data_IF_899242232056
#
_entry.id   IF_899242232056
#
_cell.length_a   1.000
_cell.length_b   1.000
_cell.length_c   1.000
_cell.angle_alpha   90.00
_cell.angle_beta   90.00
_cell.angle_gamma   90.00
#
_symmetry.space_group_name_H-M   'P 1'
#
loop_
_entity.id
_entity.type
_entity.pdbx_description
1 polymer ?
#
# COMPACT_ATOMS: atom_id res chain seq x y z
N UNK A 1 53.13 -5.54 -40.93
CA UNK A 1 52.71 -6.46 -39.80
C UNK A 1 51.42 -6.31 -38.76
N UNK A 2 50.50 -6.19 -38.81
CA UNK A 2 49.60 -6.07 -37.75
C UNK A 2 49.01 -7.00 -37.32
N UNK A 3 49.20 -7.39 -35.69
CA UNK A 3 48.48 -7.77 -35.27
C UNK A 3 47.16 -7.74 -34.19
N UNK A 4 46.17 -8.20 -35.30
CA UNK A 4 44.77 -7.91 -34.55
C UNK A 4 44.66 -8.40 -33.64
N UNK A 5 45.07 -8.04 -32.17
CA UNK A 5 44.46 -8.71 -30.88
C UNK A 5 43.11 -8.63 -31.02
N UNK A 6 41.47 -9.81 -31.54
CA UNK A 6 40.37 -9.61 -31.42
C UNK A 6 40.45 -10.44 -29.96
N UNK A 7 40.10 -9.09 -28.85
CA UNK A 7 39.93 -9.75 -27.61
C UNK A 7 37.99 -9.78 -27.41
N UNK A 8 38.02 -11.50 -27.84
CA UNK A 8 36.59 -12.25 -27.39
C UNK A 8 36.25 -11.45 -26.00
N UNK A 9 35.89 -10.64 -25.55
CA UNK A 9 35.24 -10.42 -24.48
C UNK A 9 33.76 -11.52 -24.44
N UNK A 10 33.94 -12.67 -23.88
CA UNK A 10 33.14 -14.03 -23.17
C UNK A 10 32.47 -13.40 -22.35
N UNK A 11 31.54 -12.38 -22.78
CA UNK A 11 30.18 -12.04 -22.05
C UNK A 11 29.82 -13.55 -21.46
N UNK A 12 30.02 -13.88 -19.93
CA UNK A 12 29.37 -14.89 -19.28
C UNK A 12 27.93 -14.23 -18.96
N UNK A 13 26.76 -14.73 -19.27
CA UNK A 13 25.31 -14.69 -19.48
C UNK A 13 25.21 -15.51 -18.30
N UNK A 14 24.92 -15.19 -16.76
CA UNK A 14 24.63 -15.89 -15.86
C UNK A 14 23.53 -16.15 -16.48
N UNK A 15 23.29 -17.35 -16.22
CA UNK A 15 21.72 -17.79 -16.60
C UNK A 15 21.47 -18.46 -15.18
N UNK A 16 20.01 -17.30 -15.05
CA UNK A 16 19.36 -17.24 -13.85
C UNK A 16 18.46 -18.31 -14.22
N UNK A 17 18.63 -19.40 -13.48
CA UNK A 17 17.76 -20.39 -13.57
C UNK A 17 16.34 -19.68 -12.64
N UNK A 18 15.62 -19.45 -12.90
CA UNK A 18 13.96 -18.97 -12.20
C UNK A 18 13.60 -20.45 -11.13
N UNK A 19 14.06 -20.44 -9.76
CA UNK A 19 13.31 -21.24 -8.50
C UNK A 19 12.28 -21.53 -9.54
N UNK A 20 12.06 -23.24 -9.09
CA UNK A 20 10.71 -23.72 -9.31
C UNK A 20 10.26 -23.39 -8.04
N UNK A 21 8.83 -23.09 -8.59
CA UNK A 21 7.47 -23.36 -6.93
C UNK A 21 7.09 -24.70 -6.93
N UNK A 22 7.23 -24.46 -5.51
CA UNK A 22 7.09 -25.57 -4.73
C UNK A 22 5.83 -26.38 -4.78
N UNK A 23 5.43 -27.79 -4.89
CA UNK A 23 3.97 -27.59 -5.15
C UNK A 23 3.09 -27.42 -3.47
N UNK A 24 1.98 -26.92 -4.05
CA UNK A 24 1.01 -26.61 -2.83
C UNK A 24 0.79 -28.05 -1.91
N UNK A 25 1.41 -28.51 -0.66
CA UNK A 25 1.32 -29.51 0.08
C UNK A 25 -0.34 -29.09 1.21
N UNK A 26 -0.16 -27.91 1.20
CA UNK A 26 -0.94 -27.91 2.08
C UNK A 26 -1.10 -26.05 2.45
N UNK A 27 -2.02 -25.61 3.52
CA UNK A 27 -2.53 -24.00 3.67
C UNK A 27 -0.56 -23.73 4.43
N UNK A 28 0.44 -24.35 4.72
CA UNK A 28 1.39 -24.49 5.82
C UNK A 28 2.50 -25.38 4.35
N UNK A 29 3.08 -24.82 3.85
CA UNK A 29 4.47 -25.01 3.59
C UNK A 29 5.72 -24.59 3.62
N UNK A 30 5.98 -25.39 4.83
CA UNK A 30 7.71 -25.27 5.16
C UNK A 30 8.83 -26.09 5.25
N UNK A 31 9.56 -25.41 4.00
CA UNK A 31 10.65 -25.83 3.81
C UNK A 31 11.57 -26.22 3.98
N UNK A 32 11.72 -24.79 4.96
CA UNK A 32 12.79 -25.12 5.87
C UNK A 32 12.92 -25.65 7.03
N UNK A 33 12.27 -25.68 7.51
CA UNK A 33 11.87 -26.71 8.82
C UNK A 33 11.91 -25.71 10.53
N UNK A 34 11.59 -24.27 9.67
CA UNK A 34 11.73 -23.64 10.95
C UNK A 34 10.54 -23.79 11.87
N UNK A 35 9.41 -24.17 11.41
CA UNK A 35 8.23 -24.48 12.65
C UNK A 35 8.35 -25.46 13.49
N UNK A 36 7.76 -25.45 14.42
CA UNK A 36 7.94 -26.76 15.13
C UNK A 36 6.06 -27.42 15.08
N UNK A 37 6.27 -28.44 14.91
CA UNK A 37 4.64 -29.48 14.15
C UNK A 37 3.56 -29.13 15.16
N UNK A 38 3.81 -28.62 16.30
CA UNK A 38 2.49 -28.53 16.98
C UNK A 38 2.01 -26.82 16.66
N UNK A 39 2.70 -26.08 16.08
CA UNK A 39 2.91 -24.20 15.35
C UNK A 39 2.20 -24.98 14.20
N UNK A 40 2.83 -25.73 13.35
CA UNK A 40 2.15 -25.66 11.71
C UNK A 40 1.03 -26.16 11.83
N UNK A 41 0.51 -27.19 13.18
CA UNK A 41 -0.44 -27.80 12.76
C UNK A 41 -1.62 -26.75 13.37
N UNK A 42 -1.24 -25.89 14.41
CA UNK A 42 -2.10 -24.55 14.96
C UNK A 42 -2.41 -23.62 13.59
N UNK A 43 -1.38 -23.21 13.16
CA UNK A 43 -1.63 -22.27 11.74
C UNK A 43 -2.67 -22.93 10.66
N UNK A 44 -2.58 -24.26 10.86
CA UNK A 44 -3.08 -24.99 9.77
C UNK A 44 -4.95 -25.15 9.77
N UNK A 45 -5.42 -25.15 11.04
CA UNK A 45 -6.45 -24.88 11.85
C UNK A 45 -6.76 -23.62 11.98
N UNK A 46 -6.09 -22.89 11.65
CA UNK A 46 -6.34 -21.39 12.18
C UNK A 46 -6.88 -21.08 10.60
N UNK A 47 -6.14 -21.26 9.90
CA UNK A 47 -6.19 -20.99 8.42
C UNK A 47 -7.02 -21.61 7.73
N UNK A 48 -7.65 -22.87 8.07
CA UNK A 48 -8.61 -23.63 7.59
C UNK A 48 -10.03 -23.14 8.23
N UNK A 49 -10.08 -22.67 9.93
CA UNK A 49 -11.64 -22.20 10.18
C UNK A 49 -11.50 -20.74 9.46
N UNK A 50 -10.66 -20.12 9.46
CA UNK A 50 -10.98 -18.90 8.49
C UNK A 50 -11.32 -18.82 6.98
N UNK A 51 -11.25 -19.71 6.30
CA UNK A 51 -11.29 -19.85 4.73
C UNK A 51 -12.84 -20.61 5.27
N UNK A 52 -13.12 -21.71 5.91
CA UNK A 52 -14.60 -21.81 6.01
C UNK A 52 -14.97 -20.83 6.51
N UNK A 53 -15.18 -19.75 7.35
CA UNK A 53 -15.68 -18.77 7.77
C UNK A 53 -16.23 -17.34 6.39
N UNK A 54 -15.06 -17.25 5.95
CA UNK A 54 -14.80 -16.37 5.18
C UNK A 54 -14.53 -16.43 3.38
N UNK A 55 -14.37 -17.86 3.02
CA UNK A 55 -13.97 -18.03 1.81
C UNK A 55 -12.77 -17.59 1.26
N UNK A 56 -11.84 -16.68 2.51
CA UNK A 56 -10.41 -16.26 1.56
C UNK A 56 -9.65 -17.26 2.07
N UNK A 57 -8.84 -17.57 1.50
CA UNK A 57 -7.69 -18.47 0.87
C UNK A 57 -6.11 -17.59 1.25
N UNK A 58 -5.47 -18.32 2.63
CA UNK A 58 -4.25 -17.79 3.28
C UNK A 58 -3.52 -18.86 2.87
N UNK A 59 -1.85 -18.70 2.90
CA UNK A 59 -1.02 -19.84 2.54
C UNK A 59 0.13 -19.55 3.05
N UNK A 60 0.99 -20.09 3.47
CA UNK A 60 2.34 -19.35 4.29
C UNK A 60 3.62 -20.61 3.05
N UNK A 61 4.04 -19.95 2.53
CA UNK A 61 5.53 -21.00 2.46
C UNK A 61 6.85 -20.33 3.03
N UNK A 62 7.51 -21.08 3.19
CA UNK A 62 8.80 -20.80 4.12
C UNK A 62 10.15 -20.82 3.11
N UNK A 63 10.61 -20.40 2.65
CA UNK A 63 12.47 -21.34 1.66
C UNK A 63 13.60 -21.08 2.65
N UNK A 64 14.20 -21.84 2.67
CA UNK A 64 15.55 -21.92 2.64
C UNK A 64 16.22 -20.77 2.30
N UNK A 65 16.09 -20.54 1.06
CA UNK A 65 16.53 -19.35 -0.11
C UNK A 65 15.87 -19.32 -1.50
N UNK A 66 16.02 -17.66 -1.76
CA UNK A 66 15.44 -17.75 -3.16
C UNK A 66 16.25 -17.82 -4.05
N UNK A 67 17.60 -18.12 -3.86
CA UNK A 67 18.78 -18.77 -5.00
C UNK A 67 19.45 -17.25 -5.67
N UNK A 68 18.69 -16.18 -5.35
CA UNK A 68 18.98 -15.10 -5.65
C UNK A 68 17.84 -14.20 -6.68
N UNK A 69 16.88 -15.22 -6.77
CA UNK A 69 15.39 -14.42 -7.73
C UNK A 69 15.14 -13.39 -6.76
N UNK A 70 14.40 -12.30 -7.35
CA UNK A 70 13.61 -10.92 -6.50
C UNK A 70 12.62 -11.80 -6.19
N UNK A 71 12.30 -11.90 -4.78
CA UNK A 71 11.15 -11.87 -3.70
C UNK A 71 9.87 -11.65 -4.06
N UNK A 72 9.57 -10.51 -4.71
CA UNK A 72 8.48 -9.83 -5.65
C UNK A 72 8.18 -10.51 -6.76
N UNK A 73 9.06 -11.32 -7.56
CA UNK A 73 8.49 -11.83 -8.77
C UNK A 73 8.29 -13.28 -8.73
N UNK A 74 9.31 -13.65 -7.28
CA UNK A 74 8.63 -15.16 -7.24
C UNK A 74 7.58 -15.44 -5.96
N UNK A 75 7.45 -14.75 -5.26
CA UNK A 75 6.04 -14.24 -4.74
C UNK A 75 4.90 -14.40 -5.45
N UNK A 76 4.70 -13.44 -6.69
CA UNK A 76 3.64 -13.44 -7.38
C UNK A 76 3.46 -14.49 -7.91
N UNK A 77 4.84 -15.27 -8.84
CA UNK A 77 4.28 -16.15 -9.29
C UNK A 77 4.12 -17.69 -8.59
N UNK A 78 4.64 -18.05 -7.40
CA UNK A 78 3.71 -18.86 -6.56
C UNK A 78 2.18 -18.54 -6.15
N UNK A 79 2.10 -17.18 -5.67
CA UNK A 79 0.70 -16.83 -5.71
C UNK A 79 -0.17 -17.34 -6.73
N UNK A 80 0.17 -17.14 -8.13
CA UNK A 80 -0.25 -17.49 -9.20
C UNK A 80 -0.22 -18.65 -9.91
N UNK A 81 0.75 -19.45 -9.51
CA UNK A 81 0.94 -21.19 -9.83
C UNK A 81 -0.01 -21.94 -9.13
N UNK A 82 -0.08 -21.43 -7.94
CA UNK A 82 -0.74 -21.97 -6.86
C UNK A 82 -2.83 -21.54 -6.45
N UNK A 83 -2.90 -20.57 -7.64
CA UNK A 83 -4.07 -20.54 -7.58
C UNK A 83 -4.93 -19.98 -6.48
N UNK A 84 -4.27 -19.53 -5.60
CA UNK A 84 -4.54 -19.48 -3.99
C UNK A 84 -5.89 -17.71 -4.64
N UNK A 85 -6.97 -18.03 -3.64
CA UNK A 85 -8.01 -17.38 -3.90
C UNK A 85 -9.02 -17.91 -4.68
N UNK A 86 -10.45 -17.72 -4.53
CA UNK A 86 -11.59 -18.23 -5.52
C UNK A 86 -12.01 -17.38 -7.27
N UNK A 87 -11.64 -18.13 -7.93
CA UNK A 87 -12.07 -17.49 -9.10
C UNK A 87 -13.30 -15.95 -8.99
N UNK A 88 -12.77 -14.89 -9.91
CA UNK A 88 -13.55 -13.80 -9.83
C UNK A 88 -14.28 -13.05 -8.31
N UNK A 89 -13.20 -13.50 -7.35
CA UNK A 89 -13.26 -12.81 -5.74
C UNK A 89 -12.13 -12.86 -5.87
N UNK A 90 -11.07 -13.43 -6.23
CA UNK A 90 -9.35 -12.78 -6.29
C UNK A 90 -8.76 -12.83 -4.89
N UNK A 91 -9.61 -13.86 -3.84
CA UNK A 91 -9.68 -13.63 -2.25
C UNK A 91 -8.22 -14.64 -2.05
N UNK A 92 -6.98 -14.39 -2.51
CA UNK A 92 -5.47 -14.88 -1.50
C UNK A 92 -4.69 -14.28 -1.34
N UNK A 93 -4.43 -14.84 0.07
CA UNK A 93 -3.17 -14.26 0.41
C UNK A 93 -1.84 -15.47 0.51
N UNK A 94 -0.97 -14.65 0.06
CA UNK A 94 0.32 -15.77 0.40
C UNK A 94 1.79 -14.73 1.31
N UNK A 95 1.73 -15.86 2.62
CA UNK A 95 2.60 -14.96 3.75
C UNK A 95 4.18 -15.97 2.80
N UNK A 96 5.08 -15.21 2.46
CA UNK A 96 6.36 -15.84 2.07
C UNK A 96 7.78 -15.17 2.76
N UNK A 97 8.15 -16.20 3.29
CA UNK A 97 9.48 -16.22 3.74
C UNK A 97 10.59 -16.94 3.35
N UNK A 98 11.77 -16.02 3.17
CA UNK A 98 13.12 -16.65 2.75
C UNK A 98 14.37 -16.25 3.60
N UNK A 99 14.81 -17.56 4.37
CA UNK A 99 15.70 -17.14 5.56
C UNK A 99 16.60 -16.95 5.23
N UNK A 100 17.66 -17.12 4.14
CA UNK A 100 19.22 -16.57 3.86
C UNK A 100 18.57 -15.17 3.46
N UNK A 101 18.23 -14.87 2.57
CA UNK A 101 18.04 -13.45 2.43
C UNK A 101 17.28 -12.79 3.33
N UNK A 102 16.85 -13.28 4.77
CA UNK A 102 16.17 -12.51 5.34
C UNK A 102 14.80 -11.63 4.66
N UNK A 103 14.39 -11.96 4.21
CA UNK A 103 12.81 -11.13 3.41
C UNK A 103 11.64 -12.13 4.03
N UNK A 104 10.75 -11.20 4.15
CA UNK A 104 9.51 -11.39 4.19
C UNK A 104 8.55 -10.95 3.05
N UNK A 105 7.43 -11.58 2.52
CA UNK A 105 6.33 -10.45 1.99
C UNK A 105 4.90 -11.11 2.08
N UNK A 106 3.87 -10.36 2.11
CA UNK A 106 2.91 -10.60 1.84
C UNK A 106 2.24 -10.29 0.24
N UNK A 107 1.64 -11.28 -0.15
CA UNK A 107 1.42 -11.10 -1.54
C UNK A 107 -0.27 -10.89 -1.52
N UNK A 108 -0.86 -10.02 -1.75
CA UNK A 108 -2.32 -10.20 -2.14
C UNK A 108 -3.16 -10.08 -3.03
N UNK A 109 -4.19 -10.94 -3.22
CA UNK A 109 -4.67 -11.11 -4.32
C UNK A 109 -6.27 -9.91 -4.65
N UNK A 110 -6.16 -9.35 -5.99
CA UNK A 110 -7.20 -8.41 -6.17
C UNK A 110 -8.00 -8.32 -5.11
N UNK A 111 -9.43 -8.95 -4.82
CA UNK A 111 -10.47 -9.08 -4.15
C UNK A 111 -9.64 -8.41 -2.89
N UNK A 112 -8.97 -8.83 -1.87
CA UNK A 112 -8.10 -8.45 -0.78
C UNK A 112 -7.34 -7.07 -0.28
N UNK A 113 -6.90 -6.67 -1.90
CA UNK A 113 -6.50 -5.54 -1.58
C UNK A 113 -7.02 -3.90 -1.22
N UNK A 114 -8.09 -3.65 -0.73
CA UNK A 114 -9.26 -2.90 -0.72
C UNK A 114 -9.08 -3.05 0.87
N UNK A 115 -9.13 -4.34 1.84
CA UNK A 115 -9.36 -4.73 3.11
C UNK A 115 -7.74 -4.52 3.31
N UNK A 116 -7.02 -5.80 2.87
CA UNK A 116 -5.20 -5.97 2.87
C UNK A 116 -4.62 -4.83 2.26
N UNK A 117 -4.56 -3.54 2.22
CA UNK A 117 -3.64 -2.87 1.66
C UNK A 117 -2.34 -2.97 1.51
N UNK A 118 -1.21 -2.36 0.51
CA UNK A 118 0.07 -2.57 1.09
C UNK A 118 0.53 -1.60 1.89
N UNK A 119 -0.04 -0.40 2.29
CA UNK A 119 0.01 -0.36 3.88
C UNK A 119 0.18 -1.26 4.80
N UNK A 120 -1.06 -1.74 5.02
CA UNK A 120 -1.61 -2.72 6.07
C UNK A 120 -0.70 -3.84 6.12
N UNK A 121 -0.52 -4.34 5.03
CA UNK A 121 0.74 -5.21 5.02
C UNK A 121 1.89 -4.82 5.19
N UNK A 122 2.12 -3.41 5.15
CA UNK A 122 3.64 -3.31 5.09
C UNK A 122 3.65 -2.38 7.02
N UNK A 123 2.59 -2.71 7.73
CA UNK A 123 2.35 -2.04 9.20
C UNK A 123 2.82 -4.24 9.38
N UNK A 124 1.90 -4.47 9.03
CA UNK A 124 1.97 -6.08 10.08
C UNK A 124 3.57 -6.96 9.73
N UNK A 125 4.24 -6.45 8.41
CA UNK A 125 5.46 -6.68 8.56
C UNK A 125 6.20 -6.11 9.81
N UNK A 126 6.24 -4.80 9.59
CA UNK A 126 6.92 -4.17 10.39
C UNK A 126 7.19 -3.91 12.16
N UNK A 127 5.55 -4.31 12.26
CA UNK A 127 5.28 -4.39 13.72
C UNK A 127 5.13 -5.81 14.48
N UNK A 128 4.53 -7.05 14.05
CA UNK A 128 4.45 -7.66 14.25
C UNK A 128 5.20 -9.17 13.73
N UNK A 129 5.94 -8.84 12.39
CA UNK A 129 6.81 -9.96 12.22
C UNK A 129 8.00 -9.79 12.20
N UNK A 130 8.66 -8.50 11.40
CA UNK A 130 10.28 -8.21 11.75
C UNK A 130 11.10 -8.12 13.62
N UNK A 131 9.94 -7.81 14.50
CA UNK A 131 10.52 -7.72 15.60
C UNK A 131 10.93 -8.95 16.05
N UNK A 132 10.13 -10.16 16.03
CA UNK A 132 10.03 -11.26 16.63
C UNK A 132 11.27 -11.96 15.57
N UNK A 133 10.90 -12.06 14.24
CA UNK A 133 12.46 -12.13 13.45
C UNK A 133 13.72 -11.74 13.91
N UNK A 134 14.00 -10.76 13.98
CA UNK A 134 15.29 -10.54 14.98
C UNK A 134 15.72 -10.45 16.06
N UNK A 135 14.45 -10.82 16.88
CA UNK A 135 14.81 -11.83 18.11
C UNK A 135 15.43 -13.13 18.22
N UNK A 136 15.15 -14.05 16.73
CA UNK A 136 15.29 -15.16 16.51
C UNK A 136 14.12 -15.76 16.45
N UNK A 137 12.82 -15.46 17.07
CA UNK A 137 11.64 -16.38 17.18
C UNK A 137 11.29 -16.23 15.93
N UNK A 138 11.44 -17.18 14.59
CA UNK A 138 11.13 -17.22 13.35
C UNK A 138 9.65 -17.96 13.55
N UNK A 139 9.08 -19.26 14.29
CA UNK A 139 7.96 -19.50 14.91
C UNK A 139 6.59 -18.48 14.85
N UNK A 140 7.07 -17.72 16.12
CA UNK A 140 6.42 -16.39 16.75
C UNK A 140 5.84 -15.52 15.74
N UNK A 141 6.83 -15.05 14.98
CA UNK A 141 6.85 -14.33 14.00
C UNK A 141 5.96 -14.61 12.96
N UNK A 142 6.17 -15.46 12.29
CA UNK A 142 4.93 -16.14 11.03
C UNK A 142 3.44 -15.99 11.79
N UNK A 143 3.60 -17.06 13.09
CA UNK A 143 2.25 -16.88 14.11
C UNK A 143 1.78 -15.55 14.14
N UNK A 144 2.02 -14.64 14.75
CA UNK A 144 1.87 -12.96 14.99
C UNK A 144 1.06 -12.60 13.58
N UNK A 145 2.44 -12.40 12.32
CA UNK A 145 1.57 -12.00 11.19
C UNK A 145 0.24 -13.02 10.71
N UNK A 146 0.29 -14.04 10.57
CA UNK A 146 -1.03 -14.55 10.67
C UNK A 146 -2.20 -14.16 10.95
N UNK A 147 -2.21 -14.34 12.36
CA UNK A 147 -2.94 -13.54 13.14
C UNK A 147 -3.39 -12.30 12.75
N UNK A 148 -2.15 -11.04 12.54
CA UNK A 148 -2.83 -9.97 11.75
C UNK A 148 -3.27 -9.69 10.70
N UNK A 149 -2.83 -10.69 9.64
CA UNK A 149 -3.50 -10.94 7.89
C UNK A 149 -5.02 -11.16 8.43
N UNK A 150 -5.45 -12.01 9.68
CA UNK A 150 -6.61 -12.77 9.51
C UNK A 150 -7.53 -11.61 10.22
N UNK A 151 -7.09 -10.75 10.87
CA UNK A 151 -7.64 -9.83 11.63
C UNK A 151 -7.83 -8.75 10.94
N UNK A 152 -6.80 -8.58 10.21
CA UNK A 152 -7.10 -7.26 9.15
C UNK A 152 -8.31 -7.86 8.19
N UNK A 153 -8.54 -8.74 7.28
CA UNK A 153 -9.36 -9.31 6.51
C UNK A 153 -10.64 -9.15 7.30
N UNK A 154 -10.70 -9.71 8.20
CA UNK A 154 -11.88 -9.40 9.43
C UNK A 154 -12.47 -8.39 10.16
N UNK A 155 -11.48 -6.99 10.22
CA UNK A 155 -11.99 -5.86 10.84
C UNK A 155 -11.92 -5.67 11.88
N UNK A 156 -11.13 -7.02 12.53
CA UNK A 156 -10.83 -7.20 13.94
C UNK A 156 -9.47 -6.47 14.57
N UNK A 157 -8.24 -6.52 13.56
CA UNK A 157 -6.61 -6.07 13.34
C UNK A 157 -6.91 -4.36 13.74
N UNK A 158 -5.99 -4.00 14.96
CA UNK A 158 -6.50 -2.22 15.51
C UNK A 158 -5.49 -1.43 14.70
N UNK A 159 -5.11 -1.92 13.35
CA UNK A 159 -3.82 -1.07 12.91
C UNK A 159 -4.41 0.58 12.56
N UNK A 160 -5.43 0.28 12.54
CA UNK A 160 -6.17 2.23 12.07
C UNK A 160 -5.51 2.96 13.17
N UNK A 161 -5.97 2.36 14.25
CA UNK A 161 -5.58 3.40 15.66
C UNK A 161 -3.88 3.83 15.30
N UNK A 162 -3.27 3.13 14.80
CA UNK A 162 -1.48 3.28 14.91
C UNK A 162 -1.50 4.06 13.52
N UNK A 163 -2.24 3.88 12.45
CA UNK A 163 -1.62 4.34 10.65
C UNK A 163 -2.96 5.23 10.96
N UNK A 164 -3.50 5.82 11.78
CA UNK A 164 -4.08 7.16 12.02
C UNK A 164 -3.58 8.25 12.68
N UNK A 165 -2.90 7.93 13.82
CA UNK A 165 -1.76 8.54 14.40
C UNK A 165 -0.62 8.53 13.44
N UNK A 166 -0.12 7.62 13.12
CA UNK A 166 1.18 7.60 11.59
C UNK A 166 0.66 9.24 10.69
N UNK A 167 -1.16 8.93 9.80
CA UNK A 167 -1.09 9.99 9.09
C UNK A 167 -1.32 11.40 9.92
N UNK A 168 -1.66 11.34 11.05
CA UNK A 168 -1.69 12.69 11.64
C UNK A 168 -0.78 12.92 12.41
N UNK A 169 0.48 12.36 12.46
CA UNK A 169 1.72 12.57 12.73
C UNK A 169 2.21 13.34 11.47
N UNK A 170 2.19 13.19 10.09
CA UNK A 170 1.87 14.02 8.75
C UNK A 170 2.17 15.72 9.69
N UNK A 171 2.97 16.09 9.91
CA UNK A 171 3.77 17.09 10.47
C UNK A 171 2.60 18.41 10.41
N UNK A 172 1.55 18.68 11.56
CA UNK A 172 1.16 20.05 11.53
C UNK A 172 1.83 20.77 11.07
N UNK A 173 1.50 21.54 9.88
CA UNK A 173 2.85 22.60 9.58
C UNK A 173 3.40 23.36 11.11
N UNK A 174 4.21 23.18 11.68
CA UNK A 174 4.82 24.33 12.72
C UNK A 174 4.88 25.94 12.23
N UNK A 175 4.18 26.38 13.23
CA UNK A 175 3.93 28.03 12.80
C UNK A 175 5.23 28.62 11.99
N UNK A 176 6.53 27.70 11.96
CA UNK A 176 7.44 28.30 10.91
C UNK A 176 7.08 28.31 9.99
N UNK A 177 6.38 27.09 9.37
CA UNK A 177 6.09 26.77 8.28
C UNK A 177 4.77 27.60 7.25
N UNK A 178 3.82 27.94 8.51
CA UNK A 178 2.95 28.60 8.08
C UNK A 178 3.43 30.41 8.05
N UNK A 179 4.82 30.86 8.45
CA UNK A 179 5.25 32.09 8.28
C UNK A 179 5.58 31.95 6.89
N UNK A 180 6.61 30.70 6.67
CA UNK A 180 7.53 31.18 5.31
C UNK A 180 5.95 31.11 4.32
N UNK A 181 5.12 29.98 4.12
CA UNK A 181 4.18 30.00 3.16
C UNK A 181 3.59 31.64 3.26
N UNK A 182 3.06 32.46 4.46
CA UNK A 182 2.84 33.56 4.69
C UNK A 182 3.51 35.04 3.71
N UNK A 183 4.92 34.64 4.39
CA UNK A 183 6.06 35.41 3.59
C UNK A 183 5.89 35.47 1.48
N UNK A 184 5.80 33.60 1.29
CA UNK A 184 6.16 33.25 -0.19
C UNK A 184 5.05 34.09 -0.98
N UNK A 185 3.38 33.63 -0.19
CA UNK A 185 2.14 34.22 -0.73
C UNK A 185 2.08 35.66 -0.75
N UNK A 186 2.63 36.62 0.25
CA UNK A 186 2.69 37.69 0.62
C UNK A 186 3.53 38.83 -0.55
N UNK A 187 4.93 37.97 -0.63
CA UNK A 187 5.45 38.44 -1.55
C UNK A 187 5.29 38.65 -3.30
N UNK A 188 4.53 37.20 -3.64
CA UNK A 188 3.57 36.74 -4.89
C UNK A 188 2.76 37.67 -5.40
N UNK A 189 2.02 37.82 -4.10
CA UNK A 189 0.58 38.91 -3.65
C UNK A 189 1.17 40.37 -4.07
N UNK A 190 2.21 40.94 -3.87
CA UNK A 190 3.13 42.04 -3.55
C UNK A 190 3.66 42.31 -5.33
N UNK A 191 4.16 41.35 -6.15
CA UNK A 191 4.67 41.44 -7.10
C UNK A 191 3.32 41.86 -8.19
N UNK A 192 2.46 40.72 -8.24
CA UNK A 192 1.23 40.51 -8.66
C UNK A 192 0.80 41.98 -8.72
N UNK A 193 0.19 42.70 -7.96
CA UNK A 193 -0.11 44.19 -7.41
C UNK A 193 1.13 45.05 -8.22
N UNK A 194 2.14 44.88 -8.12
CA UNK A 194 3.61 46.14 -8.43
C UNK A 194 3.12 46.59 -9.85
N UNK A 195 2.52 45.81 -10.35
CA UNK A 195 2.64 45.86 -12.24
C UNK A 195 1.70 46.56 -12.70
N UNK A 196 1.05 47.72 -11.94
CA UNK A 196 -0.13 48.20 -12.36
C UNK A 196 -0.38 49.29 -11.08
N UNK A 197 0.25 50.51 -11.06
CA UNK A 197 -0.03 51.98 -10.49
C UNK A 197 0.94 52.15 -9.42
N UNK A 198 1.34 53.30 -9.42
CA UNK A 198 2.53 53.68 -8.63
C UNK A 198 2.08 53.92 -7.54
N UNK A 199 2.75 53.73 -6.27
CA UNK A 199 2.86 54.56 -4.98
C UNK A 199 1.89 54.27 -3.90
N UNK A 200 0.80 53.28 -4.14
CA UNK A 200 -0.27 52.99 -2.43
C UNK A 200 -0.02 52.25 -2.46
N UNK A 201 0.11 51.09 -3.09
CA UNK A 201 -0.02 49.92 -3.31
C UNK A 201 1.24 49.17 -2.04
N UNK A 202 2.44 49.19 -2.17
CA UNK A 202 3.43 48.87 -1.59
C UNK A 202 3.00 49.12 0.58
N UNK A 203 1.88 49.81 0.60
CA UNK A 203 0.99 49.58 2.03
C UNK A 203 0.36 49.07 1.89
N UNK A 204 -0.64 48.52 1.49
CA UNK A 204 -1.46 47.69 1.63
C UNK A 204 -0.53 45.85 1.35
N UNK A 205 -0.22 46.03 0.81
CA UNK A 205 0.79 44.84 0.61
C UNK A 205 1.30 44.20 1.85
N UNK A 206 2.24 45.27 2.51
CA UNK A 206 2.75 45.26 3.76
C UNK A 206 1.57 45.15 5.10
N UNK A 207 -0.08 45.80 4.60
CA UNK A 207 -0.68 45.45 6.01
C UNK A 207 -1.25 44.30 6.27
N UNK A 208 -1.59 43.70 4.90
CA UNK A 208 -2.11 42.00 4.38
C UNK A 208 -1.17 41.28 4.86
N UNK A 209 0.55 41.41 4.45
CA UNK A 209 1.25 40.39 5.16
C UNK A 209 1.24 40.54 6.50
N UNK A 210 1.10 41.54 7.49
CA UNK A 210 1.25 41.56 9.05
C UNK A 210 0.16 40.90 9.43
N UNK A 211 -1.19 41.34 8.90
CA UNK A 211 -2.40 40.95 8.87
C UNK A 211 -2.40 39.53 9.31
N UNK A 212 -1.89 38.62 8.15
CA UNK A 212 -1.84 37.17 7.63
C UNK A 212 -0.39 36.64 8.81
N UNK A 213 0.38 37.26 8.92
CA UNK A 213 1.42 36.96 10.42
C UNK A 213 0.55 36.68 11.58
N UNK A 214 -0.40 38.06 11.71
CA UNK A 214 -0.93 37.98 13.15
C UNK A 214 -1.82 36.83 13.21
N UNK A 215 -2.86 36.24 12.14
CA UNK A 215 -3.74 35.53 12.69
C UNK A 215 -3.16 34.17 12.48
N UNK A 216 -1.87 33.80 12.00
CA UNK A 216 -1.09 32.81 11.91
C UNK A 216 -0.36 32.52 13.37
N UNK A 217 -0.09 33.04 13.68
CA UNK A 217 0.44 33.52 15.65
C UNK A 217 -0.50 32.77 16.52
N UNK A 218 -1.98 32.85 16.08
CA UNK A 218 -2.79 33.20 17.37
C UNK A 218 -4.03 32.10 17.08
N UNK A 219 -3.51 30.70 16.00
CA UNK A 219 -4.06 29.54 16.42
C UNK A 219 -5.56 28.99 15.20
N UNK A 220 -5.86 30.49 14.92
CA UNK A 220 -7.23 30.65 14.03
C UNK A 220 -7.22 30.59 12.86
N UNK A 221 -6.76 29.24 12.72
CA UNK A 221 -6.53 28.75 11.04
C UNK A 221 -7.71 28.95 10.24
N UNK A 222 -8.64 28.82 10.72
CA UNK A 222 -9.92 28.25 9.68
C UNK A 222 -10.66 29.48 9.71
N UNK A 223 -10.41 30.63 10.25
CA UNK A 223 -11.08 32.13 10.05
C UNK A 223 -10.80 32.62 8.95
N UNK A 224 -9.09 32.51 8.86
CA UNK A 224 -8.53 32.91 7.58
C UNK A 224 -8.68 32.12 6.77
N UNK A 225 -8.61 31.11 6.79
CA UNK A 225 -9.48 30.13 5.42
C UNK A 225 -10.96 30.67 4.95
N UNK A 226 -12.02 31.15 5.91
CA UNK A 226 -13.09 31.48 5.74
C UNK A 226 -12.99 32.60 4.77
N UNK A 227 -12.31 33.34 5.52
CA UNK A 227 -12.14 35.22 4.89
C UNK A 227 -11.62 35.21 3.26
N UNK A 228 -10.49 34.35 3.41
CA UNK A 228 -9.56 34.17 2.02
C UNK A 228 -11.05 33.69 1.06
N UNK A 229 -11.64 33.41 1.29
CA UNK A 229 -12.24 31.86 0.44
C UNK A 229 -13.60 33.50 -0.19
N UNK A 230 -14.00 33.94 1.27
CA UNK A 230 -15.14 35.09 0.84
C UNK A 230 -14.37 35.97 -0.25
N UNK A 231 -13.26 36.50 0.46
CA UNK A 231 -12.73 37.66 -0.51
C UNK A 231 -11.81 37.14 -2.02
N UNK A 232 -11.98 35.82 -2.55
CA UNK A 232 -11.70 35.18 -3.79
C UNK A 232 -13.57 35.16 -4.44
N UNK A 233 -14.45 34.98 -3.71
CA UNK A 233 -15.68 35.02 -3.70
C UNK A 233 -16.55 36.21 -4.16
N UNK A 234 -16.14 37.03 -3.82
CA UNK A 234 -16.72 38.61 -3.84
C UNK A 234 -15.48 39.09 -5.30
N UNK A 235 -13.94 38.81 -5.77
CA UNK A 235 -13.84 38.86 -6.45
C UNK A 235 -14.02 38.11 -7.61
N UNK A 236 -14.68 37.26 -7.84
CA UNK A 236 -14.81 35.98 -8.93
C UNK A 236 -16.51 36.64 -8.87
N UNK A 237 -17.26 36.88 -8.19
CA UNK A 237 -18.22 37.73 -8.50
C UNK A 237 -18.70 38.83 -9.49
N UNK A 238 -17.52 40.39 -9.03
CA UNK A 238 -17.27 41.14 -9.60
C UNK A 238 -16.74 40.80 -11.35
N UNK A 239 -16.19 39.88 -11.63
CA UNK A 239 -16.04 39.22 -12.81
C UNK A 239 -16.87 38.82 -13.65
N UNK A 240 -17.98 37.75 -12.92
CA UNK A 240 -18.97 37.42 -13.88
C UNK A 240 -20.15 38.15 -13.89
N UNK A 241 -19.52 39.33 -15.04
CA UNK A 241 -20.67 39.98 -16.11
C UNK A 241 -20.24 39.84 -17.77
N UNK A 242 -20.30 38.45 -18.11
CA UNK A 242 -20.98 38.30 -19.70
C UNK A 242 -20.44 36.71 -20.03
N UNK A 243 -21.53 35.68 -20.27
CA UNK A 243 -21.67 35.03 -21.32
C UNK A 243 -21.74 33.45 -20.93
N UNK A 244 -23.38 33.56 -21.11
CA UNK A 244 -24.17 32.70 -21.84
C UNK A 244 -23.39 31.67 -23.05
N UNK A 245 -24.36 29.97 -22.17
CA UNK A 245 -23.93 28.93 -23.38
C UNK A 245 -23.75 27.79 -22.51
N UNK A 246 -24.78 26.96 -22.74
CA UNK A 246 -25.36 25.61 -22.88
C UNK A 246 -24.12 24.60 -23.14
N UNK A 247 -24.46 23.24 -22.63
CA UNK A 247 -25.65 22.54 -22.37
C UNK A 247 -24.91 20.99 -22.90
N UNK A 248 -26.05 19.86 -22.43
CA UNK A 248 -25.47 18.43 -22.83
C UNK A 248 -24.80 17.60 -21.69
N UNK A 249 -25.40 16.80 -20.88
CA UNK A 249 -26.02 15.97 -20.83
C UNK A 249 -26.52 14.41 -21.12
N UNK A 250 -26.79 13.84 -20.53
CA UNK A 250 -27.11 12.07 -20.59
C UNK A 250 -25.73 11.71 -20.39
N UNK A 251 -25.81 10.08 -19.49
CA UNK A 251 -26.74 9.66 -18.93
C UNK A 251 -26.25 7.90 -19.69
N UNK A 252 -25.82 6.54 -18.81
CA UNK A 252 -26.37 5.41 -19.01
C UNK A 252 -26.08 4.67 -18.01
N UNK A 253 -27.12 3.91 -17.29
CA UNK A 253 -27.96 2.64 -17.21
C UNK A 253 -27.04 1.60 -17.22
N UNK A 254 -27.11 0.56 -15.92
CA UNK A 254 -27.11 -0.43 -15.40
C UNK A 254 -27.54 -1.67 -16.55
N UNK A 255 -27.11 -2.61 -15.77
CA UNK A 255 -27.21 -3.83 -16.38
C UNK A 255 -26.61 -5.07 -15.62
N UNK A 256 -27.42 -6.24 -14.87
CA UNK A 256 -27.30 -7.34 -14.28
C UNK A 256 -27.00 -8.60 -14.68
N UNK A 257 -26.37 -9.42 -14.40
CA UNK A 257 -26.82 -10.78 -15.30
C UNK A 257 -25.16 -11.51 -14.24
N UNK A 258 -25.33 -12.43 -13.29
CA UNK A 258 -26.31 -13.39 -13.23
C UNK A 258 -25.35 -14.59 -13.18
N UNK A 259 -25.43 -15.83 -12.49
CA UNK A 259 -24.78 -17.17 -12.99
C UNK A 259 -24.13 -17.50 -11.56
N UNK A 260 -24.93 -18.70 -10.98
CA UNK A 260 -24.37 -19.01 -10.05
C UNK A 260 -23.83 -20.59 -10.31
N UNK A 261 -22.57 -21.24 -9.83
CA UNK A 261 -22.24 -22.06 -10.28
C UNK A 261 -21.59 -22.93 -9.03
N UNK A 262 -22.25 -23.46 -8.30
CA UNK A 262 -21.87 -24.09 -7.20
C UNK A 262 -21.46 -25.40 -7.56
N UNK A 263 -20.23 -25.90 -7.22
CA UNK A 263 -19.87 -27.38 -7.47
C UNK A 263 -18.88 -27.74 -5.86
N UNK A 264 -19.71 -28.87 -5.34
CA UNK A 264 -18.84 -29.48 -3.88
C UNK A 264 -18.08 -30.88 -4.51
N UNK A 265 -17.18 -30.82 -4.21
CA UNK A 265 -16.59 -32.43 -4.67
C UNK A 265 -15.48 -31.63 -3.76
N UNK A 266 -15.69 -33.27 -2.71
CA UNK A 266 -15.22 -33.72 -1.31
C UNK A 266 -13.69 -34.18 -1.97
N UNK A 267 -12.62 -33.87 -0.96
CA UNK A 267 -11.74 -34.93 -1.13
C UNK A 267 -10.23 -33.93 -0.40
N UNK A 268 -9.80 -33.96 0.28
CA UNK A 268 -8.79 -33.28 1.57
C UNK A 268 -7.34 -32.88 1.11
N UNK A 269 -7.60 -32.19 0.32
CA UNK A 269 -6.44 -31.66 0.30
C UNK A 269 -6.50 -30.11 -0.45
N UNK A 270 -5.56 -29.19 0.34
CA UNK A 270 -5.86 -27.91 0.34
C UNK A 270 -5.31 -27.43 -1.10
N UNK A 271 -6.29 -26.53 -1.63
CA UNK A 271 -5.95 -26.41 -3.59
C UNK A 271 -6.11 -24.78 -3.78
N UNK A 272 -5.56 -24.17 -4.44
CA UNK A 272 -6.16 -22.29 -4.86
C UNK A 272 -7.32 -22.84 -5.48
N UNK A 273 -8.61 -21.87 -5.31
CA UNK A 273 -9.46 -21.92 -6.11
C UNK A 273 -9.57 -20.68 -6.99
N UNK A 274 -8.46 -20.55 -8.03
CA UNK A 274 -8.26 -19.70 -9.20
C UNK A 274 -8.18 -18.67 -9.41
N UNK A 275 -7.57 -17.84 -7.87
CA UNK A 275 -7.50 -16.48 -7.78
C UNK A 275 -6.41 -15.86 -8.71
N UNK A 276 -6.36 -14.72 -8.61
CA UNK A 276 -5.67 -13.77 -9.73
C UNK A 276 -4.65 -12.63 -8.31
N UNK A 277 -3.35 -12.95 -8.76
CA UNK A 277 -2.74 -11.43 -8.25
C UNK A 277 -2.19 -10.92 -9.14
N UNK A 278 -2.56 -8.75 -8.53
CA UNK A 278 -1.77 -7.91 -9.21
C UNK A 278 -0.60 -7.37 -8.86
N UNK A 279 0.25 -7.86 -7.96
CA UNK A 279 1.34 -8.02 -7.28
C UNK A 279 1.31 -6.89 -6.15
N UNK A 280 0.02 -6.76 -5.33
CA UNK A 280 -0.49 -6.16 -4.49
C UNK A 280 0.56 -6.67 -3.32
N UNK A 281 0.65 -5.56 -1.81
CA UNK A 281 1.22 -6.50 -0.94
C UNK A 281 2.32 -5.91 -0.35
N UNK A 282 3.16 -5.94 0.61
CA UNK A 282 4.54 -5.59 0.75
C UNK A 282 5.64 -6.39 0.94
N UNK A 283 6.72 -5.85 1.24
CA UNK A 283 8.20 -6.57 1.46
C UNK A 283 8.71 -5.94 2.69
N UNK A 284 9.80 -7.14 3.76
CA UNK A 284 10.16 -6.25 4.31
C UNK A 284 11.39 -7.54 4.71
N UNK A 285 12.25 -6.79 5.30
CA UNK A 285 13.74 -7.18 5.75
C UNK A 285 14.02 -7.24 7.37
N UNK A 286 14.79 -8.73 8.09
CA UNK A 286 15.43 -8.67 9.28
C UNK A 286 16.78 -8.60 9.38
#
# INVERSE_FOLDING_TARGET
>A
MFFLVLSSALTLASVVFALDVPPLTGRVVDLAHVLPADVAASLTRDLEAHETKTSNQVAVLILPSLEGEPLESFSHRVGTTWKLGQKGTENGVLLLVALRERKVRIEVGYGLEGTLTDLRSAHIIRQDIVPRFRSGDLPGGIAAGIQAILGTIEGTYKADEVLSGSARSGQEPTAFQYVIIGIVVGTLAGIVLSHGLQGTRALLGSLLAFLVAQFASVGLGFAAAGVTAFLLWLILQASRGRGQGRGWGEGFTTGPGGGFGGSFGGGGGFSGGGGDFGGGGASGGW
#
